data_IF_949640049907
#
_entry.id   IF_949640049907
#
_cell.length_a   1.000
_cell.length_b   1.000
_cell.length_c   1.000
_cell.angle_alpha   90.00
_cell.angle_beta   90.00
_cell.angle_gamma   90.00
#
_symmetry.space_group_name_H-M   'P 1'
#
loop_
_entity.id
_entity.type
_entity.pdbx_description
1 polymer ?
#
# COMPACT_ATOMS: atom_id res chain seq x y z
N UNK A 1 -9.06 -3.22 -20.63
CA UNK A 1 -8.15 -3.43 -19.73
C UNK A 1 -8.91 -4.67 -18.66
N UNK A 2 -8.88 -5.77 -18.80
CA UNK A 2 -9.79 -6.83 -17.85
C UNK A 2 -9.15 -7.13 -16.64
N UNK A 3 -10.05 -6.46 -15.63
CA UNK A 3 -9.62 -6.50 -14.32
C UNK A 3 -9.19 -7.98 -14.05
N UNK A 4 -8.17 -8.40 -13.18
CA UNK A 4 -8.38 -10.10 -13.08
C UNK A 4 -9.31 -10.02 -11.75
N UNK A 5 -9.95 -11.36 -11.98
CA UNK A 5 -11.09 -11.97 -10.90
C UNK A 5 -10.23 -11.48 -9.37
N UNK A 6 -10.91 -11.19 -8.42
CA UNK A 6 -10.81 -11.39 -6.73
C UNK A 6 -10.14 -12.44 -6.70
N UNK A 7 -10.33 -13.73 -7.27
CA UNK A 7 -10.45 -14.70 -6.84
C UNK A 7 -9.25 -15.32 -6.95
N UNK A 8 -8.32 -14.83 -7.56
CA UNK A 8 -7.20 -15.00 -7.75
C UNK A 8 -5.54 -14.38 -7.54
N UNK A 9 -6.42 -12.94 -6.54
CA UNK A 9 -5.25 -12.36 -6.34
C UNK A 9 -4.92 -12.96 -4.70
N UNK A 10 -3.74 -12.59 -4.22
CA UNK A 10 -3.26 -12.92 -2.75
C UNK A 10 -4.56 -12.93 -1.58
N UNK A 11 -4.35 -14.22 -0.54
CA UNK A 11 -5.58 -14.26 0.42
C UNK A 11 -5.47 -12.87 0.95
N UNK A 12 -4.84 -12.60 1.45
CA UNK A 12 -4.45 -10.79 2.55
C UNK A 12 -4.87 -9.83 1.70
N UNK A 13 -5.08 -9.93 0.01
CA UNK A 13 -5.48 -8.68 -0.77
C UNK A 13 -6.90 -8.82 -1.03
N UNK A 14 -7.69 -10.26 -0.81
CA UNK A 14 -8.83 -10.38 -1.04
C UNK A 14 -9.67 -10.04 -0.13
N UNK A 15 -9.24 -10.14 1.39
CA UNK A 15 -9.20 -9.93 3.01
C UNK A 15 -9.60 -8.40 2.77
N UNK A 16 -8.44 -7.55 2.33
CA UNK A 16 -8.40 -5.72 2.29
C UNK A 16 -9.55 -5.40 1.12
N UNK A 17 -9.84 -6.38 0.16
CA UNK A 17 -11.22 -6.23 -0.86
C UNK A 17 -12.00 -5.80 -0.06
N UNK A 18 -12.38 -7.16 0.70
CA UNK A 18 -13.88 -7.79 0.84
C UNK A 18 -14.18 -6.68 2.34
N UNK A 19 -13.15 -6.08 3.20
CA UNK A 19 -13.20 -5.33 4.00
C UNK A 19 -13.27 -3.62 3.36
N UNK A 20 -12.81 -3.44 2.40
CA UNK A 20 -13.29 -2.27 1.87
C UNK A 20 -14.46 -1.84 1.06
N UNK A 21 -14.70 -3.20 0.62
CA UNK A 21 -16.42 -3.14 -0.23
C UNK A 21 -17.14 -3.02 0.57
N UNK A 22 -17.48 -4.18 2.16
CA UNK A 22 -17.73 -3.44 3.13
C UNK A 22 -18.79 -2.16 3.82
N UNK A 23 -17.44 -1.24 3.83
CA UNK A 23 -17.79 -0.11 3.85
C UNK A 23 -19.25 0.75 2.88
N UNK A 24 -20.44 1.13 3.10
CA UNK A 24 -21.18 1.74 2.31
C UNK A 24 -20.50 3.36 2.07
N UNK A 25 -20.10 3.65 3.17
CA UNK A 25 -20.43 5.52 3.19
C UNK A 25 -18.74 5.54 2.06
N UNK A 26 -18.89 6.71 1.54
CA UNK A 26 -17.63 6.90 0.52
C UNK A 26 -16.89 7.62 1.62
N UNK A 27 -17.37 8.77 2.35
CA UNK A 27 -16.79 8.98 3.35
C UNK A 27 -15.66 8.35 4.13
N UNK A 28 -16.61 7.18 4.68
CA UNK A 28 -15.58 6.53 5.87
C UNK A 28 -14.70 5.51 5.37
N UNK A 29 -14.64 5.34 3.31
CA UNK A 29 -14.16 4.28 2.93
C UNK A 29 -12.84 5.44 2.77
N UNK A 30 -13.01 6.92 2.97
CA UNK A 30 -11.52 7.19 2.73
C UNK A 30 -10.87 7.78 4.31
N UNK A 31 -11.82 7.61 5.20
CA UNK A 31 -10.79 7.36 6.63
C UNK A 31 -10.15 6.48 6.99
N UNK A 32 -10.88 5.44 6.21
CA UNK A 32 -10.14 4.11 6.34
C UNK A 32 -8.57 4.18 5.53
N UNK A 33 -8.79 4.68 4.87
CA UNK A 33 -7.53 4.66 3.91
C UNK A 33 -6.66 5.48 4.64
N UNK A 34 -6.70 6.66 5.20
CA UNK A 34 -6.14 7.21 5.73
C UNK A 34 -5.72 7.13 7.15
N UNK A 35 -6.58 6.30 7.83
CA UNK A 35 -6.06 5.32 8.88
C UNK A 35 -4.97 4.52 8.82
N UNK A 36 -5.03 3.54 7.73
CA UNK A 36 -4.11 2.87 7.08
C UNK A 36 -2.72 3.46 6.64
N UNK A 37 -2.93 4.91 6.26
CA UNK A 37 -1.56 5.66 5.20
C UNK A 37 -0.85 5.90 7.17
N UNK A 38 -2.00 6.49 8.01
CA UNK A 38 -1.23 7.16 8.94
C UNK A 38 -0.52 5.70 10.20
N UNK A 39 -0.56 4.46 9.87
CA UNK A 39 -0.40 3.14 10.78
C UNK A 39 0.87 2.62 10.14
N UNK A 40 0.85 3.17 8.53
CA UNK A 40 2.13 2.72 8.24
C UNK A 40 2.93 2.71 8.78
N UNK A 41 4.25 1.67 9.19
CA UNK A 41 5.40 1.79 9.59
C UNK A 41 6.13 2.67 8.90
N UNK A 42 6.92 3.88 9.15
CA UNK A 42 7.64 4.48 8.09
C UNK A 42 8.90 3.84 7.98
N UNK A 43 9.21 4.01 6.57
CA UNK A 43 10.33 3.85 5.76
C UNK A 43 11.51 4.45 6.23
N UNK A 44 12.56 3.70 6.26
CA UNK A 44 14.29 4.52 6.94
C UNK A 44 13.97 5.48 5.72
N UNK A 45 14.58 6.65 6.30
CA UNK A 45 15.66 7.58 5.49
C UNK A 45 16.40 7.49 4.91
N UNK A 46 17.35 6.01 4.90
CA UNK A 46 18.22 5.69 3.99
C UNK A 46 17.66 4.94 2.79
N UNK A 47 16.52 4.79 2.78
CA UNK A 47 15.80 3.52 2.07
C UNK A 47 14.66 4.80 0.84
N UNK A 48 14.99 6.38 1.65
CA UNK A 48 14.39 7.16 0.46
C UNK A 48 14.98 8.14 -0.72
N UNK A 49 15.77 6.88 -1.59
CA UNK A 49 16.45 7.12 -2.70
C UNK A 49 15.66 7.31 -3.76
N UNK A 50 16.25 7.84 -4.94
CA UNK A 50 15.95 8.30 -5.86
C UNK A 50 15.46 6.17 -6.49
N UNK A 51 16.00 5.36 -6.36
CA UNK A 51 15.61 3.98 -6.80
C UNK A 51 14.31 3.65 -6.40
N UNK A 52 14.09 3.83 -5.26
CA UNK A 52 12.81 3.74 -4.49
C UNK A 52 11.67 4.45 -4.39
N UNK A 53 12.10 5.75 -5.22
CA UNK A 53 10.94 6.67 -5.85
C UNK A 53 10.05 6.54 -6.69
N UNK A 54 8.78 6.37 -6.58
CA UNK A 54 7.74 6.61 -7.74
C UNK A 54 7.93 7.48 -8.14
N UNK A 55 7.27 7.28 -9.81
CA UNK A 55 7.65 8.56 -10.50
C UNK A 55 6.20 8.60 -10.93
N UNK A 56 5.53 9.80 -11.26
CA UNK A 56 4.34 10.11 -11.84
C UNK A 56 3.02 10.46 -10.47
N UNK A 57 3.86 10.33 -9.02
CA UNK A 57 3.31 10.26 -7.91
C UNK A 57 3.23 12.35 -7.92
N UNK A 58 2.21 13.34 -7.54
CA UNK A 58 1.95 13.92 -6.94
C UNK A 58 2.82 14.74 -6.13
N UNK A 59 2.32 13.55 -5.15
CA UNK A 59 3.16 13.60 -3.72
C UNK A 59 4.40 12.40 -3.88
N UNK A 60 5.60 12.76 -3.32
CA UNK A 60 6.51 12.20 -2.96
C UNK A 60 6.42 10.77 -2.29
N UNK A 61 6.82 9.23 -3.19
CA UNK A 61 6.11 7.93 -2.72
C UNK A 61 7.21 7.23 -2.95
N UNK A 62 7.36 6.53 -1.91
CA UNK A 62 8.67 5.09 -1.82
C UNK A 62 8.45 4.33 -1.89
N UNK A 63 8.50 3.52 -2.56
CA UNK A 63 8.48 1.78 -2.18
C UNK A 63 9.79 1.30 -1.91
N UNK A 64 10.40 0.39 -1.50
CA UNK A 64 11.17 -0.55 -1.59
C UNK A 64 10.98 -1.72 -1.12
N UNK A 65 11.49 -2.85 -2.35
CA UNK A 65 11.09 -4.10 -2.26
C UNK A 65 12.38 -4.66 -1.82
N UNK A 66 12.89 -5.74 -1.04
CA UNK A 66 13.78 -6.67 -0.58
C UNK A 66 13.63 -8.70 -0.13
N UNK A 67 14.14 -9.36 -0.15
CA UNK A 67 14.17 -10.59 0.00
C UNK A 67 14.71 -10.65 1.54
N UNK A 68 13.49 -11.37 2.30
CA UNK A 68 14.00 -11.90 3.91
C UNK A 68 14.38 -12.79 3.60
N UNK A 69 14.88 -13.27 5.05
CA UNK A 69 15.72 -14.72 5.47
C UNK A 69 15.24 -15.84 4.61
N UNK A 70 13.60 -15.86 4.40
CA UNK A 70 13.06 -17.25 3.74
C UNK A 70 12.52 -16.51 2.46
N UNK A 71 13.66 -15.83 1.99
CA UNK A 71 13.18 -15.18 0.24
C UNK A 71 12.06 -15.36 -0.88
N UNK A 72 10.97 -14.76 0.95
CA UNK A 72 10.10 -14.09 0.75
C UNK A 72 10.30 -12.36 0.04
N UNK A 73 9.70 -11.45 -0.86
CA UNK A 73 9.40 -10.37 -1.38
C UNK A 73 8.96 -9.46 0.10
N UNK A 74 9.46 -9.02 0.40
CA UNK A 74 8.90 -7.88 0.99
C UNK A 74 8.69 -6.40 0.52
N UNK A 75 7.32 -5.70 1.11
CA UNK A 75 7.72 -4.78 0.70
C UNK A 75 7.50 -3.48 1.88
N UNK A 76 8.32 -2.60 1.95
CA UNK A 76 8.16 -1.18 2.86
C UNK A 76 7.75 0.25 1.86
N UNK A 77 7.11 0.98 2.59
CA UNK A 77 6.65 2.26 1.61
C UNK A 77 6.42 3.78 2.66
N UNK A 78 6.40 4.74 2.00
CA UNK A 78 6.20 5.94 2.94
C UNK A 78 6.06 6.88 1.48
N UNK A 79 4.91 7.76 1.96
CA UNK A 79 5.00 9.33 1.41
C UNK A 79 4.67 10.22 2.11
N UNK A 80 4.72 11.47 1.48
CA UNK A 80 4.90 12.60 2.43
C UNK A 80 3.25 13.18 2.06
N UNK A 81 2.66 12.97 1.49
CA UNK A 81 1.06 12.77 1.72
C UNK A 81 0.40 11.67 2.49
N UNK A 82 -0.46 11.63 2.91
CA UNK A 82 -1.33 10.86 3.74
C UNK A 82 -2.51 9.39 3.01
N UNK A 83 -2.79 10.37 1.93
CA UNK A 83 -3.71 9.65 0.97
C UNK A 83 -3.24 8.39 0.13
N UNK A 84 -1.80 8.64 -0.75
CA UNK A 84 -0.59 7.99 -1.18
C UNK A 84 -0.20 6.89 -0.48
N UNK A 85 -0.12 7.42 0.79
CA UNK A 85 0.60 6.78 1.46
C UNK A 85 -0.51 5.67 2.46
N UNK A 86 -1.69 5.58 2.30
CA UNK A 86 -3.00 4.60 2.50
C UNK A 86 -3.03 3.59 1.74
N UNK A 87 -2.62 4.25 0.38
CA UNK A 87 -2.98 3.37 -0.86
C UNK A 87 -1.84 2.11 -1.06
N UNK A 88 -0.37 2.95 -0.94
CA UNK A 88 0.70 2.12 -0.40
C UNK A 88 0.82 0.86 0.60
N UNK A 89 -0.44 1.77 1.80
CA UNK A 89 0.00 0.76 2.84
C UNK A 89 -0.89 -0.37 2.80
N UNK A 90 -1.57 -0.28 2.29
CA UNK A 90 -2.89 -1.60 1.21
C UNK A 90 -2.20 -3.04 0.42
N UNK A 91 -1.01 -2.07 -0.46
CA UNK A 91 -0.39 -2.93 -1.00
C UNK A 91 0.93 -3.98 -0.38
N UNK A 92 1.58 -2.85 0.35
CA UNK A 92 2.31 -3.77 0.96
C UNK A 92 1.66 -4.33 2.18
N UNK A 93 0.42 -4.45 2.80
CA UNK A 93 -0.03 -5.23 3.88
C UNK A 93 -0.52 -6.35 2.82
N UNK A 94 -1.17 -6.51 1.77
CA UNK A 94 -1.73 -7.32 0.67
C UNK A 94 -1.08 -7.97 -0.17
N UNK A 95 0.47 -7.58 0.17
CA UNK A 95 1.40 -8.59 -1.12
C UNK A 95 2.34 -8.90 -0.20
#
# INVERSE_FOLDING_TARGET
>A
MSLQPIDELLPKLQEIIKLFQSVQEPKAKYEQLLFYGKNLKPLDSEFKTRGNKVEGCVSQVWVRAYLDFEKNVVFEADSYSVLPKGLAALLVQGL
#
